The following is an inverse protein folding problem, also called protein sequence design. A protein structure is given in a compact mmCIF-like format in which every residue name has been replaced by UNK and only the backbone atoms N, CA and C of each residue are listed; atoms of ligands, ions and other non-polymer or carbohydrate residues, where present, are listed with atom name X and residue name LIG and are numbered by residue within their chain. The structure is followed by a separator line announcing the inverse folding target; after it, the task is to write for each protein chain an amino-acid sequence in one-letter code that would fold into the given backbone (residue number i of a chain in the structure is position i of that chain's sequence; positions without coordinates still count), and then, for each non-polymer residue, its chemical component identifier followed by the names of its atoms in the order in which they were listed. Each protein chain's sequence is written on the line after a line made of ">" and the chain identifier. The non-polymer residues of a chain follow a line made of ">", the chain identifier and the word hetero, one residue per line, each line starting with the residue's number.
data_IF_049191829824
#
_entry.id   IF_049191829824
#
_cell.length_a   1.000
_cell.length_b   1.000
_cell.length_c   1.000
_cell.angle_alpha   90.00
_cell.angle_beta   90.00
_cell.angle_gamma   90.00
#
_symmetry.space_group_name_H-M   'P 1'
#
loop_
_entity.id
_entity.type
_entity.pdbx_description
1 polymer ?
#
# COMPACT_ATOMS: atom_id res chain seq x y z
N UNK A 1 -15.36 43.31 59.25
CA UNK A 1 -15.65 42.36 58.81
C UNK A 1 -14.98 41.59 59.22
N UNK A 2 -14.54 40.70 60.10
CA UNK A 2 -13.35 39.34 60.45
C UNK A 2 -14.04 38.62 59.12
N UNK A 3 -13.15 37.67 58.61
CA UNK A 3 -13.93 36.54 57.92
C UNK A 3 -13.94 34.86 58.60
N UNK A 4 -14.61 34.56 58.90
CA UNK A 4 -14.75 33.19 59.37
C UNK A 4 -13.85 32.18 58.66
N UNK A 5 -13.58 31.46 59.79
CA UNK A 5 -13.08 30.60 59.69
C UNK A 5 -13.28 29.36 58.63
N UNK A 6 -14.49 29.26 58.22
CA UNK A 6 -14.95 28.42 56.77
C UNK A 6 -14.96 29.48 55.46
N UNK A 7 -14.65 30.17 55.22
CA UNK A 7 -14.53 31.30 54.38
C UNK A 7 -12.81 30.81 54.01
N UNK A 8 -11.50 30.56 54.66
CA UNK A 8 -10.49 30.68 54.77
C UNK A 8 -10.32 29.08 54.01
N UNK A 9 -11.26 28.06 54.87
CA UNK A 9 -11.27 26.32 54.44
C UNK A 9 -11.61 26.47 53.17
N UNK A 10 -12.55 26.97 52.98
CA UNK A 10 -13.25 26.92 51.62
C UNK A 10 -12.46 27.53 50.56
N UNK A 11 -11.84 28.72 50.69
CA UNK A 11 -11.09 29.33 49.85
C UNK A 11 -9.36 28.45 49.55
N UNK A 12 -8.96 27.77 50.76
CA UNK A 12 -7.78 26.53 50.81
C UNK A 12 -8.23 25.78 49.78
N UNK A 13 -9.73 24.90 50.10
CA UNK A 13 -10.18 23.72 48.76
C UNK A 13 -10.25 24.36 47.55
N UNK A 14 -10.33 25.42 47.14
CA UNK A 14 -10.73 25.98 45.71
C UNK A 14 -9.41 25.76 45.18
N UNK A 15 -8.48 26.19 46.16
CA UNK A 15 -7.03 26.59 45.61
C UNK A 15 -6.48 25.29 45.28
N UNK A 16 -6.62 23.75 46.27
CA UNK A 16 -6.34 22.98 45.82
C UNK A 16 -7.26 22.26 44.41
N UNK A 17 -8.70 22.55 44.61
CA UNK A 17 -8.95 21.70 43.36
C UNK A 17 -8.57 22.73 42.06
N UNK A 18 -8.32 23.84 42.16
CA UNK A 18 -7.70 24.66 40.95
C UNK A 18 -6.42 24.12 40.64
N UNK A 19 -5.39 23.86 41.46
CA UNK A 19 -4.05 23.56 41.69
C UNK A 19 -3.94 22.11 40.33
N UNK A 20 -5.12 21.14 41.49
CA UNK A 20 -5.49 19.69 40.53
C UNK A 20 -5.55 20.01 39.51
N UNK A 21 -6.74 20.38 38.77
CA UNK A 21 -6.94 20.86 37.53
C UNK A 21 -6.28 21.44 36.72
N UNK A 22 -5.53 22.47 37.00
CA UNK A 22 -4.63 22.75 36.26
C UNK A 22 -3.26 21.71 35.84
N UNK A 23 -3.03 20.89 36.87
CA UNK A 23 -1.70 19.69 36.61
C UNK A 23 -2.77 18.88 35.77
N UNK A 24 -3.61 18.63 35.76
CA UNK A 24 -4.36 17.19 34.95
C UNK A 24 -4.38 18.22 33.49
N UNK A 25 -4.66 19.12 33.11
CA UNK A 25 -5.15 20.15 32.48
C UNK A 25 -3.49 19.89 31.50
N UNK A 26 -2.68 20.46 31.96
CA UNK A 26 -1.16 20.56 31.51
C UNK A 26 -0.97 19.25 31.38
N UNK A 27 -0.58 18.49 31.88
CA UNK A 27 -0.48 16.59 31.61
C UNK A 27 -1.27 16.36 30.67
N UNK A 28 -2.76 16.75 30.10
CA UNK A 28 -3.58 16.35 29.12
C UNK A 28 -2.52 17.11 27.57
N UNK A 29 -2.63 18.54 27.84
CA UNK A 29 -1.90 19.30 26.92
C UNK A 29 -0.60 18.81 26.52
N UNK A 30 0.89 18.24 27.24
CA UNK A 30 1.57 17.81 26.98
C UNK A 30 1.30 16.31 26.51
N UNK A 31 0.28 15.21 26.69
CA UNK A 31 0.12 13.74 25.84
C UNK A 31 -0.37 14.14 24.63
N UNK A 32 -0.96 15.17 24.26
CA UNK A 32 -1.97 15.38 23.32
C UNK A 32 -0.40 16.16 21.57
N UNK A 33 0.20 16.86 22.64
CA UNK A 33 1.16 17.37 22.12
C UNK A 33 2.45 16.41 21.70
N UNK A 34 2.62 15.55 22.51
CA UNK A 34 3.65 14.45 22.17
C UNK A 34 2.62 13.23 21.35
N UNK A 35 1.55 13.02 21.30
CA UNK A 35 0.82 12.71 20.70
C UNK A 35 0.67 12.85 18.81
N UNK A 36 0.43 14.40 18.96
CA UNK A 36 0.62 15.00 17.68
C UNK A 36 2.04 14.62 16.71
N UNK A 37 3.01 15.16 17.82
CA UNK A 37 4.88 14.94 17.19
C UNK A 37 4.81 13.61 16.73
N UNK A 38 4.32 12.71 17.56
CA UNK A 38 4.61 10.86 17.14
C UNK A 38 3.98 10.89 16.29
N UNK A 39 2.68 11.35 16.02
CA UNK A 39 1.74 10.59 14.57
C UNK A 39 2.46 11.32 13.45
N UNK A 40 2.79 12.94 13.97
CA UNK A 40 3.41 13.53 12.55
C UNK A 40 4.56 12.89 12.22
N UNK A 41 6.14 12.92 13.37
CA UNK A 41 6.87 11.49 12.79
C UNK A 41 6.73 10.31 12.38
N UNK A 42 5.91 9.65 12.39
CA UNK A 42 5.78 8.56 11.86
C UNK A 42 4.82 8.64 9.88
N UNK A 43 4.84 9.57 9.87
CA UNK A 43 4.24 10.11 8.90
C UNK A 43 5.10 11.02 7.61
N UNK A 44 6.06 11.65 8.48
CA UNK A 44 7.14 11.76 7.92
C UNK A 44 8.99 10.76 7.86
N UNK A 45 8.25 10.11 8.69
CA UNK A 45 9.36 8.97 8.15
C UNK A 45 9.11 7.75 7.21
N UNK A 46 7.58 7.62 6.98
CA UNK A 46 7.34 7.07 5.43
C UNK A 46 7.74 7.41 4.04
N UNK A 47 7.91 8.75 4.32
CA UNK A 47 8.54 9.08 3.67
C UNK A 47 10.25 9.46 2.99
N UNK A 48 10.97 9.09 3.75
CA UNK A 48 12.40 9.21 4.04
C UNK A 48 12.65 8.44 2.76
N UNK A 49 12.28 7.09 2.92
CA UNK A 49 13.36 6.20 2.32
C UNK A 49 13.09 6.96 0.66
N UNK A 50 11.75 7.13 0.36
CA UNK A 50 11.01 7.31 -0.68
C UNK A 50 11.25 8.77 -1.15
N UNK A 51 12.00 9.33 -0.61
CA UNK A 51 12.71 11.17 -0.70
C UNK A 51 14.05 10.38 -1.47
N UNK A 52 14.69 9.58 -0.95
CA UNK A 52 15.77 9.03 -1.53
C UNK A 52 15.97 8.11 -2.92
N UNK A 53 14.79 7.75 -3.10
CA UNK A 53 14.86 6.21 -4.32
C UNK A 53 13.55 7.24 -5.53
N UNK A 54 13.38 8.63 -5.07
CA UNK A 54 12.09 8.76 -6.09
C UNK A 54 13.35 9.30 -7.06
N UNK A 55 14.90 9.82 -7.35
CA UNK A 55 15.60 10.51 -7.56
C UNK A 55 15.89 9.03 -8.96
N UNK A 56 15.64 8.29 -8.15
CA UNK A 56 15.83 6.87 -9.30
C UNK A 56 14.67 6.00 -9.88
N UNK A 57 13.16 6.37 -9.52
CA UNK A 57 12.05 6.07 -9.88
C UNK A 57 12.20 6.06 -11.72
N UNK A 58 11.57 4.66 -11.76
CA UNK A 58 12.23 4.33 -13.30
C UNK A 58 11.17 5.18 -14.05
N UNK A 59 11.71 5.42 -15.39
CA UNK A 59 11.15 5.93 -16.28
C UNK A 59 11.15 5.05 -17.96
N UNK A 60 10.15 5.44 -18.62
CA UNK A 60 10.61 4.44 -19.71
C UNK A 60 11.24 5.25 -20.87
N UNK A 61 11.34 6.30 -20.85
CA UNK A 61 12.32 6.79 -21.60
C UNK A 61 13.48 6.84 -21.28
N UNK A 62 13.86 6.84 -19.71
CA UNK A 62 15.24 7.05 -19.41
C UNK A 62 16.01 5.67 -18.97
N UNK A 63 15.37 4.73 -19.57
CA UNK A 63 16.36 3.37 -19.80
C UNK A 63 15.53 2.77 -18.20
N UNK A 64 14.90 1.75 -18.10
CA UNK A 64 14.62 0.76 -16.91
C UNK A 64 15.82 0.46 -15.85
N UNK A 65 16.90 -0.40 -16.87
CA UNK A 65 17.55 -0.95 -15.88
C UNK A 65 19.09 -0.13 -14.88
N UNK A 66 18.96 1.21 -15.68
CA UNK A 66 19.91 2.22 -15.23
C UNK A 66 19.42 2.20 -13.52
N UNK A 67 18.30 2.86 -13.86
CA UNK A 67 17.47 3.25 -12.59
C UNK A 67 17.00 2.49 -11.82
N UNK A 68 16.81 0.98 -12.19
CA UNK A 68 16.99 -0.39 -11.11
C UNK A 68 18.32 -0.80 -10.40
N UNK A 69 19.39 -0.50 -11.49
CA UNK A 69 20.91 -0.66 -10.89
C UNK A 69 21.20 0.02 -9.55
N UNK A 70 20.77 1.40 -9.63
CA UNK A 70 21.04 2.63 -8.83
C UNK A 70 20.17 2.04 -7.02
N UNK A 71 18.80 1.69 -7.71
CA UNK A 71 17.86 1.42 -6.73
C UNK A 71 18.63 -0.44 -5.76
N UNK A 72 18.61 -1.10 -6.48
CA UNK A 72 19.25 -2.43 -6.11
C UNK A 72 20.75 -2.39 -5.66
N UNK A 73 21.21 -1.19 -5.80
CA UNK A 73 22.68 -0.42 -4.87
C UNK A 73 22.14 0.06 -3.55
N UNK A 74 20.91 0.65 -3.86
CA UNK A 74 20.76 1.22 -2.26
C UNK A 74 20.15 -0.24 -1.25
N UNK A 75 19.27 -1.17 -1.99
CA UNK A 75 18.77 -2.22 -1.14
C UNK A 75 18.25 -3.25 -2.39
N UNK A 76 19.47 -4.59 -2.22
CA UNK A 76 19.29 -5.52 -2.98
C UNK A 76 17.55 -6.03 -3.03
N UNK A 77 16.93 -6.18 -2.39
CA UNK A 77 15.83 -6.63 -2.53
C UNK A 77 14.63 -5.88 -3.01
N UNK A 78 15.09 -4.66 -3.61
CA UNK A 78 14.31 -4.07 -4.66
C UNK A 78 14.18 -4.94 -5.81
N UNK A 79 12.70 -5.00 -6.38
CA UNK A 79 12.18 -5.79 -7.54
C UNK A 79 11.23 -5.56 -8.17
N UNK A 80 11.06 -4.12 -8.11
CA UNK A 80 10.25 -3.54 -9.06
C UNK A 80 9.93 -1.55 -8.57
N UNK A 81 8.26 -1.79 -8.79
CA UNK A 81 8.28 0.19 -8.63
C UNK A 81 6.36 0.15 -9.16
N UNK A 82 5.96 0.42 -8.32
CA UNK A 82 4.64 0.72 -8.35
C UNK A 82 4.09 2.02 -8.82
N UNK A 83 3.15 1.93 -9.90
CA UNK A 83 2.49 3.37 -9.49
C UNK A 83 0.66 3.03 -9.95
N UNK A 84 -0.46 3.57 -9.30
CA UNK A 84 -1.50 3.31 -8.97
C UNK A 84 -2.22 5.20 -9.88
N UNK A 85 -2.83 4.93 -11.00
CA UNK A 85 -3.23 6.81 -11.52
C UNK A 85 -3.92 6.65 -10.67
N UNK A 86 -4.24 8.20 -10.34
CA UNK A 86 -5.20 8.80 -9.14
C UNK A 86 -5.36 8.31 -7.78
N UNK A 87 -4.35 7.69 -7.73
CA UNK A 87 -3.84 7.57 -6.11
C UNK A 87 -2.25 7.80 -5.64
N UNK A 88 -1.65 8.32 -4.90
CA UNK A 88 -1.05 8.33 -3.81
C UNK A 88 0.02 6.86 -3.96
N UNK A 89 -0.31 5.90 -4.50
CA UNK A 89 0.23 4.69 -4.60
C UNK A 89 1.45 5.16 -5.47
N UNK A 90 2.94 5.29 -5.23
CA UNK A 90 4.43 5.81 -6.36
C UNK A 90 5.38 4.76 -5.13
N UNK A 91 5.39 4.05 -5.27
CA UNK A 91 6.05 3.33 -4.52
C UNK A 91 7.11 2.08 -4.88
N UNK A 92 8.78 1.97 -3.95
CA UNK A 92 9.77 0.77 -4.73
C UNK A 92 8.67 -0.42 -3.74
N UNK A 93 9.15 -1.00 -5.08
CA UNK A 93 8.18 -2.62 -4.45
C UNK A 93 9.99 -3.58 -4.13
N UNK A 94 9.58 -4.17 -2.71
CA UNK A 94 10.74 -5.12 -2.15
C UNK A 94 10.23 -6.76 -1.92
N UNK A 95 11.03 -7.44 -1.92
CA UNK A 95 10.36 -8.56 -1.51
C UNK A 95 11.94 -9.56 -0.68
N UNK A 96 11.24 -9.68 0.64
CA UNK A 96 11.97 -10.65 1.62
C UNK A 96 12.33 -11.77 1.52
N UNK A 97 12.72 -12.38 2.86
CA UNK A 97 12.83 -13.94 3.23
C UNK A 97 11.73 -14.30 3.13
N UNK A 98 10.52 -13.72 4.06
CA UNK A 98 8.91 -13.80 4.05
C UNK A 98 8.17 -12.51 4.13
N UNK A 99 7.36 -12.83 4.63
CA UNK A 99 5.94 -11.77 4.43
C UNK A 99 5.88 -10.71 5.97
N UNK A 100 7.15 -11.14 6.84
CA UNK A 100 7.08 -10.11 8.11
C UNK A 100 8.46 -9.24 7.79
N UNK A 101 9.27 -9.40 7.49
CA UNK A 101 10.17 -8.17 7.24
C UNK A 101 10.22 -7.32 6.86
N UNK A 102 9.38 -6.97 5.73
CA UNK A 102 9.69 -5.40 5.53
C UNK A 102 7.79 -4.57 5.79
N UNK A 103 7.16 -5.62 7.00
CA UNK A 103 6.39 -4.66 7.65
C UNK A 103 6.73 -3.37 8.39
N UNK A 104 8.34 -3.96 9.27
CA UNK A 104 8.64 -2.71 10.01
C UNK A 104 9.94 -2.01 9.09
N UNK A 105 10.42 -2.39 8.18
CA UNK A 105 11.50 -1.82 7.58
C UNK A 105 10.89 -1.08 6.37
N UNK A 106 11.73 0.18 6.40
CA UNK A 106 11.33 0.99 4.75
C UNK A 106 12.52 0.46 3.75
N UNK A 107 12.06 0.81 2.75
CA UNK A 107 12.22 0.32 1.26
C UNK A 107 14.13 0.19 1.21
N UNK A 108 15.07 0.74 1.89
CA UNK A 108 16.11 1.13 2.12
C UNK A 108 16.30 0.25 3.45
N UNK A 109 15.71 -0.82 4.25
CA UNK A 109 16.25 -1.48 4.47
C UNK A 109 15.83 -1.27 6.29
N UNK A 110 16.17 0.34 6.97
CA UNK A 110 15.85 0.68 7.92
C UNK A 110 14.86 0.18 8.42
N UNK A 111 14.61 0.40 9.86
CA UNK A 111 13.51 0.10 10.95
C UNK A 111 12.25 1.54 10.46
N UNK A 112 11.24 1.18 9.86
CA UNK A 112 9.99 2.08 10.03
C UNK A 112 9.15 1.74 9.88
N UNK A 113 7.76 1.75 11.15
CA UNK A 113 6.90 1.48 11.83
C UNK A 113 5.73 1.73 10.76
N UNK A 114 5.87 2.56 9.25
CA UNK A 114 5.25 2.37 7.96
C UNK A 114 5.52 1.32 7.20
N UNK A 115 6.40 0.61 7.24
CA UNK A 115 6.80 -0.61 6.33
C UNK A 115 7.13 -0.24 4.91
N UNK A 116 7.01 -1.27 4.34
CA UNK A 116 7.20 -0.96 3.06
C UNK A 116 6.06 -1.62 1.62
N UNK A 117 5.85 -1.49 0.29
CA UNK A 117 5.22 -2.55 -0.42
C UNK A 117 5.59 -3.24 -0.72
N UNK A 118 5.50 -4.47 -0.38
CA UNK A 118 6.05 -5.90 -0.55
C UNK A 118 5.45 -6.90 -1.23
N UNK A 119 6.35 -7.63 -2.18
CA UNK A 119 5.83 -8.70 -2.96
C UNK A 119 5.97 -10.03 -2.26
N UNK A 120 4.59 -10.68 -1.61
CA UNK A 120 4.55 -12.23 -1.44
C UNK A 120 6.23 -13.01 -1.58
N UNK A 121 6.72 -13.56 -0.62
CA UNK A 121 8.25 -13.87 -0.26
C UNK A 121 8.18 -15.44 -1.40
N UNK A 122 7.02 -16.05 -1.51
CA UNK A 122 6.79 -16.68 -2.83
C UNK A 122 6.64 -16.92 -3.62
N UNK A 123 6.19 -15.41 -4.28
CA UNK A 123 6.13 -14.97 -5.70
C UNK A 123 7.49 -14.65 -6.71
N UNK A 124 7.74 -14.98 -7.72
CA UNK A 124 8.58 -15.29 -8.54
C UNK A 124 9.12 -13.46 -8.41
N UNK A 125 10.03 -13.00 -8.28
CA UNK A 125 10.34 -11.58 -8.01
C UNK A 125 10.39 -10.92 -9.55
N UNK A 126 10.44 -11.86 -10.77
CA UNK A 126 10.40 -11.50 -11.91
C UNK A 126 8.92 -11.44 -13.01
N UNK A 127 7.88 -11.24 -11.13
CA UNK A 127 6.61 -11.19 -11.74
C UNK A 127 6.08 -11.69 -12.74
N UNK A 128 6.40 -13.00 -12.91
CA UNK A 128 5.88 -14.17 -13.95
C UNK A 128 5.43 -15.28 -13.47
N UNK A 129 4.60 -14.62 -12.19
CA UNK A 129 3.78 -15.63 -11.76
C UNK A 129 2.19 -15.57 -12.24
N UNK A 130 1.30 -16.86 -12.51
CA UNK A 130 -0.23 -16.18 -12.87
C UNK A 130 -0.72 -15.17 -11.79
N UNK A 131 -0.92 -15.45 -10.49
CA UNK A 131 -0.87 -14.59 -9.40
C UNK A 131 0.50 -14.49 -8.56
N UNK A 132 -0.07 -12.69 -8.61
CA UNK A 132 0.96 -11.99 -7.43
C UNK A 132 0.07 -11.34 -6.49
N UNK A 133 0.58 -11.17 -4.95
CA UNK A 133 0.28 -10.28 -4.44
C UNK A 133 1.33 -9.29 -3.87
N UNK A 134 1.01 -8.02 -3.71
CA UNK A 134 1.58 -7.36 -2.92
C UNK A 134 0.87 -6.37 -1.77
N UNK A 135 1.94 -6.85 -0.51
CA UNK A 135 0.93 -6.31 0.12
C UNK A 135 1.76 -4.62 1.05
N UNK A 136 1.15 -4.08 1.87
CA UNK A 136 1.33 -2.70 2.18
C UNK A 136 1.07 -2.07 3.55
N UNK A 137 1.18 -1.24 4.35
CA UNK A 137 0.33 -0.96 5.38
C UNK A 137 -0.72 -0.06 4.64
N UNK A 138 -1.99 0.07 5.50
CA UNK A 138 -2.67 1.11 5.64
C UNK A 138 -1.93 2.27 6.60
N UNK A 139 -1.78 3.46 5.75
CA UNK A 139 -1.97 4.64 6.29
C UNK A 139 -2.42 5.66 6.19
N UNK A 140 -2.50 6.47 7.34
CA UNK A 140 -3.50 8.11 7.07
C UNK A 140 -2.64 8.90 6.01
N UNK A 141 -4.02 9.79 5.62
CA UNK A 141 -3.31 10.60 4.32
C UNK A 141 -2.92 9.45 3.07
N UNK A 142 -3.72 8.52 2.67
CA UNK A 142 -3.28 7.65 1.58
C UNK A 142 -1.87 7.62 1.06
N UNK A 143 -1.38 7.34 2.54
CA UNK A 143 0.39 6.80 2.30
C UNK A 143 0.31 5.21 2.15
N UNK A 144 1.38 4.54 1.64
CA UNK A 144 1.53 3.30 1.61
C UNK A 144 0.18 2.93 0.56
N UNK A 145 -0.49 1.99 1.10
CA UNK A 145 -1.75 1.72 0.69
C UNK A 145 -3.18 1.79 0.98
N UNK A 146 -2.82 3.41 1.77
CA UNK A 146 -4.30 3.92 2.21
C UNK A 146 -5.21 3.89 1.24
N UNK A 147 -4.44 4.78 0.31
CA UNK A 147 -4.92 5.05 -1.05
C UNK A 147 -6.30 3.72 -1.43
N UNK A 148 -6.25 2.62 -1.43
CA UNK A 148 -6.90 1.30 -1.86
C UNK A 148 -8.06 1.57 -1.09
N UNK A 149 -8.79 2.33 0.26
CA UNK A 149 -9.95 2.95 0.36
C UNK A 149 -10.59 3.94 -0.37
N UNK A 150 -10.36 4.36 -1.01
CA UNK A 150 -11.10 5.22 -2.26
C UNK A 150 -11.36 3.77 -3.33
N UNK A 151 -10.83 3.12 -3.63
CA UNK A 151 -11.58 2.13 -4.90
C UNK A 151 -13.05 1.29 -4.13
N UNK A 152 -12.95 1.96 -2.41
CA UNK A 152 -14.43 1.20 -2.02
C UNK A 152 -15.56 2.10 -2.63
N UNK A 153 -15.35 3.51 -3.15
CA UNK A 153 -16.34 4.47 -3.63
C UNK A 153 -16.47 3.98 -4.90
N UNK A 154 -17.72 3.39 -5.86
CA UNK A 154 -18.10 2.38 -6.58
C UNK A 154 -17.47 3.72 -8.13
N UNK A 155 -17.90 5.09 -7.83
CA UNK A 155 -17.22 5.82 -8.82
C UNK A 155 -15.80 5.98 -9.07
N UNK A 156 -15.26 6.08 -7.68
CA UNK A 156 -13.73 5.99 -8.04
C UNK A 156 -13.47 4.78 -8.58
N UNK A 157 -13.85 3.50 -8.15
CA UNK A 157 -13.57 2.28 -8.84
C UNK A 157 -13.65 2.14 -10.28
N UNK A 158 -14.61 3.06 -10.93
CA UNK A 158 -15.45 2.61 -12.09
C UNK A 158 -14.07 4.01 -13.01
N UNK A 159 -13.58 5.18 -12.76
CA UNK A 159 -12.78 5.98 -13.21
C UNK A 159 -11.65 5.31 -13.24
N UNK A 160 -10.98 5.34 -11.87
CA UNK A 160 -9.82 4.69 -11.80
C UNK A 160 -9.19 3.31 -12.17
N UNK A 161 -8.54 3.16 -13.21
CA UNK A 161 -8.56 1.73 -14.00
C UNK A 161 -7.40 1.38 -14.01
N UNK A 162 -6.26 2.08 -14.19
CA UNK A 162 -4.91 1.70 -14.60
C UNK A 162 -3.97 1.75 -13.63
N UNK A 163 -2.89 1.86 -13.83
CA UNK A 163 -1.72 1.49 -12.94
C UNK A 163 -0.11 0.73 -13.97
N UNK A 164 0.95 0.85 -13.43
CA UNK A 164 2.00 0.49 -13.67
C UNK A 164 2.92 -0.32 -12.93
N UNK A 165 3.19 -1.63 -13.24
CA UNK A 165 5.07 -2.24 -12.34
C UNK A 165 5.84 -1.68 -13.22
N UNK A 166 6.96 -1.00 -12.63
CA UNK A 166 8.36 -1.02 -13.28
C UNK A 166 9.14 -2.19 -13.47
N UNK A 167 9.49 -2.67 -13.61
CA UNK A 167 10.53 -3.82 -13.75
C UNK A 167 11.72 -3.65 -14.26
N UNK A 168 12.97 -4.09 -13.96
CA UNK A 168 14.09 -4.18 -14.64
C UNK A 168 14.35 -4.08 -16.04
N UNK A 169 13.58 -4.82 -16.38
CA UNK A 169 13.70 -5.08 -18.01
C UNK A 169 12.29 -4.99 -19.00
N UNK A 170 11.36 -4.34 -17.66
CA UNK A 170 9.42 -4.42 -18.62
C UNK A 170 8.82 -3.32 -18.13
N UNK A 171 7.84 -2.84 -18.15
CA UNK A 171 6.80 -2.38 -17.78
C UNK A 171 5.59 -3.66 -17.87
N UNK A 172 5.02 -3.78 -17.09
CA UNK A 172 3.16 -3.93 -17.17
C UNK A 172 3.12 -3.15 -16.25
N UNK A 173 1.70 -3.23 -17.76
CA UNK A 173 0.29 -2.64 -17.64
C UNK A 173 -0.72 -3.10 -16.64
N UNK A 174 -1.57 -2.26 -15.93
CA UNK A 174 -2.38 -3.11 -15.23
C UNK A 174 -3.91 -2.61 -15.52
N UNK A 175 -4.80 -3.46 -15.55
CA UNK A 175 -6.05 -2.75 -15.75
C UNK A 175 -6.86 -3.27 -14.25
N UNK A 176 -7.31 -2.66 -13.36
CA UNK A 176 -8.39 -3.04 -12.13
C UNK A 176 -9.79 -3.55 -12.76
N UNK A 177 -9.66 -4.93 -11.63
CA UNK A 177 -10.62 -6.07 -12.33
C UNK A 177 -11.58 -6.10 -11.16
N UNK A 178 -11.37 -6.23 -9.96
CA UNK A 178 -11.95 -6.13 -9.27
C UNK A 178 -11.65 -5.88 -7.69
N UNK A 179 -12.50 -5.19 -6.94
CA UNK A 179 -12.07 -5.02 -6.16
C UNK A 179 -12.94 -6.00 -4.57
N UNK A 180 -12.52 -5.66 -3.24
CA UNK A 180 -12.66 -6.97 -2.20
C UNK A 180 -12.48 -6.20 -1.16
N UNK A 181 -13.61 -6.85 -0.28
CA UNK A 181 -13.01 -6.56 1.43
C UNK A 181 -12.86 -7.79 1.88
N UNK A 182 -11.73 -8.37 2.44
CA UNK A 182 -11.95 -10.38 2.82
C UNK A 182 -10.90 -10.21 3.97
N UNK A 183 -11.17 -11.18 5.04
CA UNK A 183 -10.32 -11.75 5.90
C UNK A 183 -8.79 -11.94 5.79
N UNK A 184 -8.09 -11.39 6.52
CA UNK A 184 -6.46 -11.83 6.80
C UNK A 184 -6.05 -12.84 6.39
N UNK A 185 -7.25 -14.01 6.94
CA UNK A 185 -6.64 -15.29 6.41
C UNK A 185 -7.63 -15.95 5.64
N UNK A 186 -7.78 -15.81 4.24
CA UNK A 186 -8.32 -16.05 3.43
C UNK A 186 -7.62 -16.75 2.98
N UNK A 187 -7.61 -17.75 2.66
CA UNK A 187 -6.80 -19.35 1.97
C UNK A 187 -6.46 -18.97 0.59
N UNK A 188 -7.55 -18.11 -0.27
CA UNK A 188 -7.43 -18.39 -1.23
C UNK A 188 -7.08 -17.33 -1.90
N UNK A 189 -7.54 -16.37 -1.50
CA UNK A 189 -6.79 -14.55 -2.00
C UNK A 189 -5.13 -14.32 -1.56
N UNK A 190 -4.79 -15.27 -0.44
CA UNK A 190 -3.42 -14.96 -0.32
C UNK A 190 -2.38 -16.46 -0.01
N UNK A 191 -2.80 -17.06 -0.93
CA UNK A 191 -2.57 -18.08 -1.69
C UNK A 191 -1.48 -17.58 -3.60
N UNK A 192 -0.66 -17.85 -3.31
CA UNK A 192 0.16 -17.17 -4.77
C UNK A 192 1.03 -18.82 -5.47
N UNK A 193 0.82 -19.72 -4.84
CA UNK A 193 1.40 -21.29 -5.25
C UNK A 193 0.10 -21.59 -6.03
N UNK A 194 0.06 -22.36 -7.15
CA UNK A 194 -0.96 -23.18 -7.22
C UNK A 194 -0.40 -24.16 -8.62
N UNK A 195 -0.78 -25.21 -8.03
CA UNK A 195 -0.75 -26.81 -8.60
C UNK A 195 -1.65 -26.90 -9.93
N UNK A 196 -1.67 -26.04 -10.15
CA UNK A 196 -3.19 -26.41 -11.50
C UNK A 196 -4.38 -25.86 -11.66
N UNK A 197 -4.72 -25.61 -13.08
CA UNK A 197 -5.98 -24.73 -13.44
C UNK A 197 -7.45 -24.89 -12.98
N UNK A 198 -7.36 -26.01 -12.26
CA UNK A 198 -8.47 -25.86 -11.34
C UNK A 198 -8.82 -25.49 -10.15
N UNK A 199 -7.12 -24.89 -9.27
CA UNK A 199 -7.34 -24.65 -7.98
C UNK A 199 -7.11 -22.89 -8.00
N UNK A 200 -6.47 -22.90 -9.73
CA UNK A 200 -7.18 -21.06 -10.17
C UNK A 200 -8.47 -21.08 -10.71
N UNK A 201 -8.87 -21.69 -11.17
CA UNK A 201 -10.54 -21.28 -11.26
C UNK A 201 -11.14 -21.62 -9.57
N UNK A 202 -10.91 -21.77 -8.82
CA UNK A 202 -11.42 -21.27 -7.35
C UNK A 202 -10.87 -20.37 -7.07
N UNK A 203 -9.68 -19.71 -6.97
CA UNK A 203 -9.54 -18.09 -7.04
C UNK A 203 -10.20 -17.18 -7.38
N UNK A 204 -10.45 -17.79 -8.97
CA UNK A 204 -11.07 -16.47 -9.60
C UNK A 204 -13.41 -16.83 -8.84
N UNK A 205 -13.40 -18.13 -9.07
CA UNK A 205 -14.67 -18.11 -8.14
C UNK A 205 -14.95 -17.51 -7.01
N UNK A 206 -13.66 -17.12 -5.88
CA UNK A 206 -13.31 -16.55 -4.64
C UNK A 206 -13.03 -14.79 -4.86
N UNK A 207 -12.54 -14.58 -5.54
CA UNK A 207 -12.64 -13.24 -6.17
C UNK A 207 -13.80 -12.43 -6.48
N UNK A 208 -14.98 -13.58 -7.45
CA UNK A 208 -15.78 -12.69 -7.74
C UNK A 208 -17.17 -13.24 -6.88
N UNK A 209 -16.77 -13.88 -5.68
CA UNK A 209 -18.19 -14.04 -4.67
C UNK A 209 -17.78 -13.15 -3.28
N UNK A 210 -16.69 -12.69 -3.44
CA UNK A 210 -16.24 -11.62 -2.79
C UNK A 210 -16.00 -10.00 -2.93
N UNK A 211 -16.57 -10.26 -4.56
CA UNK A 211 -16.04 -8.60 -5.05
C UNK A 211 -17.17 -7.77 -4.64
N UNK A 212 -16.90 -6.69 -4.30
CA UNK A 212 -17.98 -5.67 -4.15
C UNK A 212 -18.20 -4.82 -5.75
N UNK A 213 -17.34 -4.77 -6.16
CA UNK A 213 -17.10 -4.26 -8.07
C UNK A 213 -16.45 -5.11 -9.04
N UNK A 214 -17.11 -5.15 -9.75
CA UNK A 214 -16.20 -5.76 -10.61
C UNK A 214 -16.33 -4.59 -12.03
N UNK A 215 -15.33 -5.13 -12.86
CA UNK A 215 -15.52 -4.62 -14.41
C UNK A 215 -14.37 -4.56 -15.37
N UNK A 216 -15.01 -4.53 -16.63
CA UNK A 216 -14.31 -5.16 -17.87
C UNK A 216 -14.26 -6.68 -18.11
N UNK A 217 -14.34 -7.70 -18.66
CA UNK A 217 -14.10 -8.59 -19.34
C UNK A 217 -13.63 -9.56 -17.76
N UNK A 218 -14.43 -10.56 -17.75
CA UNK A 218 -14.67 -11.54 -16.66
C UNK A 218 -12.87 -12.01 -16.66
N UNK A 219 -12.14 -12.32 -15.86
CA UNK A 219 -10.63 -13.00 -15.49
C UNK A 219 -10.94 -14.16 -15.65
N UNK A 220 -10.08 -15.03 -16.25
CA UNK A 220 -9.89 -16.24 -16.92
C UNK A 220 -8.51 -16.83 -15.72
N UNK A 221 -8.60 -18.11 -16.26
CA UNK A 221 -7.04 -19.26 -15.91
C UNK A 221 -5.85 -18.45 -16.45
N UNK A 222 -6.25 -17.99 -17.45
CA UNK A 222 -4.87 -17.79 -18.64
C UNK A 222 -4.55 -16.16 -18.01
N UNK A 223 -5.40 -15.46 -17.64
CA UNK A 223 -4.87 -13.83 -17.36
C UNK A 223 -3.69 -14.06 -15.86
N UNK A 224 -2.97 -12.98 -16.24
CA UNK A 224 -2.07 -12.81 -15.24
C UNK A 224 -2.32 -11.91 -14.47
N UNK A 225 -2.55 -11.65 -13.04
CA UNK A 225 -3.29 -11.24 -11.82
C UNK A 225 -2.01 -10.83 -11.26
N UNK A 226 -2.77 -9.40 -10.30
CA UNK A 226 -1.85 -8.47 -9.50
C UNK A 226 -2.77 -8.57 -8.31
N UNK A 227 -2.90 -8.76 -7.11
CA UNK A 227 -4.02 -8.07 -6.09
C UNK A 227 -3.00 -7.23 -4.90
N UNK A 228 -3.19 -5.71 -4.79
CA UNK A 228 -2.61 -5.28 -3.97
C UNK A 228 -3.38 -5.23 -2.80
N UNK A 229 -3.02 -5.35 -1.56
CA UNK A 229 -3.68 -5.55 -0.92
C UNK A 229 -3.38 -4.78 0.68
N UNK A 230 -4.27 -4.08 1.22
CA UNK A 230 -3.79 -3.49 2.77
C UNK A 230 -4.80 -3.90 3.85
N UNK A 231 -4.34 -3.59 4.80
CA UNK A 231 -5.59 -3.46 5.98
C UNK A 231 -6.56 -2.60 6.33
N UNK A 232 -7.80 -2.66 6.14
CA UNK A 232 -9.16 -1.65 6.25
C UNK A 232 -9.63 -1.47 7.28
N UNK A 233 -10.10 -0.37 7.11
CA UNK A 233 -10.49 0.48 8.32
C UNK A 233 -12.21 -0.23 9.09
N UNK A 234 -12.28 -1.46 8.42
CA UNK A 234 -13.63 -1.71 8.45
C UNK A 234 -14.10 -2.43 9.65
N UNK A 235 -12.54 -3.21 10.14
CA UNK A 235 -12.92 -4.29 10.88
C UNK A 235 -10.85 -4.74 11.84
N UNK A 236 -10.87 -5.77 12.62
CA UNK A 236 -9.37 -5.98 12.84
C UNK A 236 -8.64 -6.99 11.73
N UNK A 237 -9.41 -7.62 11.38
CA UNK A 237 -8.84 -8.55 9.82
C UNK A 237 -9.38 -8.75 8.60
N UNK A 238 -9.92 -7.26 8.75
CA UNK A 238 -10.70 -7.25 7.63
C UNK A 238 -9.41 -6.44 6.46
N UNK A 239 -9.21 -7.00 4.93
CA UNK A 239 -8.17 -6.20 4.26
C UNK A 239 -8.99 -5.60 3.14
N UNK A 240 -8.54 -4.26 2.15
CA UNK A 240 -9.16 -4.25 0.90
C UNK A 240 -7.98 -4.88 0.04
N UNK A 241 -8.45 -5.76 -0.80
CA UNK A 241 -7.75 -5.80 -2.21
C UNK A 241 -8.08 -5.32 -3.81
N UNK A 242 -7.46 -5.06 -4.47
CA UNK A 242 -7.75 -4.51 -5.70
C UNK A 242 -7.11 -5.61 -6.66
N UNK A 243 -7.61 -6.35 -7.32
CA UNK A 243 -7.29 -6.99 -7.99
C UNK A 243 -7.52 -6.55 -9.76
N UNK A 244 -5.35 -6.85 -9.94
CA UNK A 244 -5.44 -5.96 -11.09
C UNK A 244 -5.31 -7.01 -12.27
N UNK A 245 -5.81 -7.12 -13.46
CA UNK A 245 -4.74 -7.74 -14.83
C UNK A 245 -4.07 -7.38 -15.54
N UNK A 246 -2.83 -7.78 -15.86
CA UNK A 246 -1.71 -7.13 -16.54
C UNK A 246 -2.86 -7.37 -18.00
N UNK A 247 -2.68 -6.31 -18.63
CA UNK A 247 -2.75 -6.25 -19.77
C UNK A 247 -1.44 -6.37 -20.91
N UNK A 248 -0.72 -5.55 -20.76
CA UNK A 248 0.45 -5.28 -21.36
C UNK A 248 2.18 -5.57 -20.92
N UNK A 249 2.82 -6.34 -21.12
CA UNK A 249 4.13 -5.88 -21.03
C UNK A 249 4.83 -5.41 -21.89
N UNK A 250 5.39 -4.14 -21.81
CA UNK A 250 6.36 -4.01 -22.68
C UNK A 250 7.96 -4.49 -22.12
N UNK A 251 8.72 -5.51 -23.13
CA UNK A 251 10.00 -5.96 -22.66
C UNK A 251 10.52 -4.39 -23.47
N UNK A 252 11.64 -4.11 -23.19
CA UNK A 252 12.47 -3.44 -24.10
C UNK A 252 13.14 -4.12 -25.09
N UNK A 253 12.77 -3.51 -25.98
CA UNK A 253 13.17 -4.25 -27.31
C UNK A 253 14.59 -4.13 -27.31
N UNK A 254 15.55 -5.37 -27.42
CA UNK A 254 16.60 -5.39 -28.18
C UNK A 254 16.20 -6.42 -28.98
N UNK A 255 15.74 -5.62 -30.19
CA UNK A 255 15.44 -6.75 -31.34
C UNK A 255 14.06 -7.66 -31.67
N UNK A 256 13.12 -6.74 -31.90
CA UNK A 256 12.23 -7.03 -32.97
C UNK A 256 11.29 -5.97 -33.33
N UNK A 257 10.93 -5.54 -34.18
CA UNK A 257 10.13 -4.45 -34.93
C UNK A 257 8.91 -4.85 -35.17
N UNK A 258 7.76 -4.25 -33.86
CA UNK A 258 6.44 -4.62 -34.71
C UNK A 258 5.85 -2.99 -33.80
N UNK A 259 5.74 -2.62 -35.42
CA UNK A 259 4.23 -1.03 -34.48
C UNK A 259 3.49 -1.36 -34.34
N UNK A 260 2.61 -1.11 -33.01
CA UNK A 260 1.46 -0.82 -32.88
C UNK A 260 0.64 0.33 -33.07
N UNK A 261 -0.44 0.10 -33.71
CA UNK A 261 -1.09 1.41 -34.59
C UNK A 261 -1.88 1.85 -33.41
N UNK A 262 -1.93 2.71 -32.27
CA UNK A 262 -3.07 3.42 -31.67
C UNK A 262 -4.24 3.53 -32.60
N UNK A 263 -5.55 3.27 -32.34
CA UNK A 263 -6.49 3.02 -32.20
C UNK A 263 -6.78 4.27 -31.72
N UNK A 264 -6.97 5.20 -32.30
CA UNK A 264 -7.91 6.60 -31.79
C UNK A 264 -9.54 6.39 -32.39
N UNK A 265 -10.56 5.95 -31.52
CA UNK A 265 -11.89 6.19 -31.66
C UNK A 265 -12.25 7.67 -31.18
N UNK A 266 -13.08 8.14 -32.06
CA UNK A 266 -13.97 9.50 -32.27
C UNK A 266 -14.80 9.61 -31.03
#
# INVERSE_FOLDING_TARGET
>A
MERTPEYYLTKGLDMVVNGVAAVIFLCCLAYAGYALWDNWSILDGSENALKTMVEYKPDEEEGLSYNFSQLMAMNPDVCGWIVMDHTGIDYPIVQGEDNFEYLDKDALGNPEISGSIFLDWQNNRKFTDPYMVLMGHHMQAGKMFGDLDKYSDETFFRKNTTGKIYLPDRVLYLETAAFLTVDAYDKYIYRTQWDNVSERQELLKRIYEQAQYTRGEELTTEDQMIALSTCSTSGTNARHVLVCRIVHSSASEEGSGKVYVETENE
#
